data_IF_613583492296
#
_entry.id   IF_613583492296
#
_cell.length_a   1.000
_cell.length_b   1.000
_cell.length_c   1.000
_cell.angle_alpha   90.00
_cell.angle_beta   90.00
_cell.angle_gamma   90.00
#
_symmetry.space_group_name_H-M   'P 1'
#
loop_
_entity.id
_entity.type
_entity.pdbx_description
1 polymer ?
#
# COMPACT_ATOMS: atom_id res chain seq x y z
N UNK A 1 7.24 -20.13 3.40
CA UNK A 1 6.73 -19.34 4.60
C UNK A 1 6.11 -21.01 5.14
N UNK A 2 6.39 -21.12 6.75
CA UNK A 2 5.61 -22.29 7.09
C UNK A 2 4.13 -21.89 7.31
N UNK A 3 3.61 -22.75 7.32
CA UNK A 3 1.97 -22.44 8.26
C UNK A 3 1.71 -23.42 9.37
N UNK A 4 0.92 -23.43 10.36
CA UNK A 4 0.88 -24.42 11.67
C UNK A 4 -0.77 -24.39 11.60
N UNK A 5 -1.31 -25.22 12.21
CA UNK A 5 -2.71 -24.82 12.10
C UNK A 5 -2.59 -25.40 13.51
N UNK A 6 -3.86 -24.25 13.97
CA UNK A 6 -4.03 -23.96 15.71
C UNK A 6 -5.39 -24.18 15.89
N UNK A 7 -5.85 -24.87 17.39
CA UNK A 7 -7.03 -24.56 17.69
C UNK A 7 -7.01 -23.05 18.06
N UNK A 8 -8.85 -22.71 18.05
CA UNK A 8 -8.40 -21.55 18.67
C UNK A 8 -8.94 -21.93 20.55
N UNK A 9 -9.05 -21.28 21.62
CA UNK A 9 -9.22 -22.06 23.04
C UNK A 9 -10.76 -21.71 22.79
N UNK A 10 -11.51 -20.51 22.53
CA UNK A 10 -12.80 -20.17 22.66
C UNK A 10 -13.69 -20.81 21.93
N UNK A 11 -13.23 -20.99 20.73
CA UNK A 11 -14.28 -21.71 20.05
C UNK A 11 -14.24 -22.95 19.54
N UNK A 12 -12.88 -23.50 20.07
CA UNK A 12 -12.11 -25.06 19.45
C UNK A 12 -12.60 -24.74 17.58
N UNK A 13 -12.61 -23.38 17.07
CA UNK A 13 -12.14 -23.98 15.72
C UNK A 13 -10.79 -23.93 15.19
N UNK A 14 -10.45 -24.39 14.57
CA UNK A 14 -9.16 -25.07 13.50
C UNK A 14 -8.69 -24.04 12.72
N UNK A 15 -7.23 -22.60 12.82
CA UNK A 15 -7.29 -21.84 11.93
C UNK A 15 -5.77 -21.82 11.62
N UNK A 16 -5.46 -21.87 10.42
CA UNK A 16 -4.18 -21.61 9.76
C UNK A 16 -3.49 -20.45 10.10
N UNK A 17 -2.20 -20.29 10.76
CA UNK A 17 -1.53 -19.53 11.66
C UNK A 17 0.26 -19.38 10.64
N UNK A 18 0.61 -18.31 10.68
CA UNK A 18 1.98 -18.48 10.05
C UNK A 18 2.82 -18.94 11.40
N UNK A 19 3.41 -19.60 11.08
CA UNK A 19 4.67 -20.48 12.35
C UNK A 19 5.56 -19.10 12.85
N UNK A 20 5.68 -18.00 12.74
CA UNK A 20 6.63 -17.17 13.13
C UNK A 20 5.63 -15.75 13.98
N UNK A 21 4.25 -15.83 13.73
CA UNK A 21 3.04 -14.95 14.65
C UNK A 21 3.00 -15.63 16.08
N UNK A 22 3.10 -15.07 17.34
CA UNK A 22 2.71 -15.29 18.88
C UNK A 22 1.36 -15.14 19.18
N UNK A 23 1.16 -14.53 18.46
CA UNK A 23 -0.65 -13.91 18.82
C UNK A 23 -1.04 -14.31 17.32
N UNK A 24 -2.12 -14.48 17.92
CA UNK A 24 -3.59 -14.51 16.48
C UNK A 24 -5.16 -14.07 16.72
N UNK A 25 -5.45 -13.30 16.17
CA UNK A 25 -7.35 -13.70 16.37
C UNK A 25 -8.00 -14.72 15.69
N UNK A 26 -9.14 -14.90 16.46
CA UNK A 26 -9.66 -16.34 15.86
C UNK A 26 -10.68 -15.19 14.97
N UNK A 27 -11.36 -15.63 13.60
CA UNK A 27 -11.72 -15.45 12.82
C UNK A 27 -13.86 -15.57 12.82
N UNK A 28 -13.69 -16.65 13.57
CA UNK A 28 -15.07 -17.27 14.21
C UNK A 28 -15.39 -16.86 15.52
N UNK A 29 -14.89 -16.22 16.39
CA UNK A 29 -15.04 -15.88 17.49
C UNK A 29 -14.83 -14.19 18.04
N UNK A 30 -13.38 -13.71 17.40
CA UNK A 30 -12.72 -12.59 17.73
C UNK A 30 -12.20 -12.64 18.65
N UNK A 31 -11.84 -13.69 19.44
CA UNK A 31 -10.84 -13.73 20.90
C UNK A 31 -9.25 -13.69 20.27
N UNK A 32 -8.83 -13.20 20.59
CA UNK A 32 -7.21 -12.92 20.68
C UNK A 32 -6.72 -13.85 21.69
N UNK A 33 -5.91 -14.48 21.27
CA UNK A 33 -4.83 -15.68 21.77
C UNK A 33 -3.25 -16.01 21.42
N UNK A 34 -2.69 -16.55 22.27
CA UNK A 34 -1.21 -16.89 21.93
C UNK A 34 -1.01 -18.12 21.85
N UNK A 35 -0.15 -18.26 20.21
CA UNK A 35 0.12 -19.70 19.73
C UNK A 35 0.89 -20.10 20.13
N UNK A 36 1.95 -20.14 21.66
CA UNK A 36 2.70 -20.17 22.33
C UNK A 36 2.24 -21.22 23.19
N UNK A 37 0.66 -21.40 23.92
CA UNK A 37 0.24 -21.86 24.61
C UNK A 37 -0.80 -23.26 23.85
N UNK A 38 -1.06 -23.13 22.45
CA UNK A 38 -1.74 -24.20 22.57
C UNK A 38 -0.94 -25.62 22.06
N UNK A 39 -0.23 -25.75 21.75
CA UNK A 39 0.58 -26.70 21.28
C UNK A 39 0.95 -28.19 22.59
N UNK A 40 0.14 -27.74 23.40
CA UNK A 40 0.19 -28.98 24.85
C UNK A 40 -1.23 -29.19 24.87
N UNK A 41 -2.17 -30.09 24.31
CA UNK A 41 -3.14 -31.06 24.37
C UNK A 41 -3.35 -31.66 22.99
N UNK A 42 -1.94 -32.73 23.04
CA UNK A 42 -1.87 -33.74 22.35
C UNK A 42 -2.07 -34.80 23.33
N UNK A 43 -3.35 -35.43 23.95
CA UNK A 43 -3.76 -36.41 24.72
C UNK A 43 -2.73 -37.84 24.10
N UNK A 44 -1.70 -38.26 24.59
CA UNK A 44 -1.69 -39.72 25.49
C UNK A 44 -0.66 -39.72 26.20
N UNK A 45 -1.13 -40.93 27.32
CA UNK A 45 -0.44 -41.26 28.56
C UNK A 45 0.97 -41.55 28.83
N UNK A 46 1.80 -40.85 29.74
CA UNK A 46 2.76 -41.91 30.82
C UNK A 46 3.56 -43.22 30.63
N UNK A 47 4.77 -43.14 30.86
CA UNK A 47 5.61 -42.90 32.15
C UNK A 47 7.27 -42.94 32.22
N UNK A 48 7.57 -41.62 33.49
CA UNK A 48 8.40 -42.38 34.23
C UNK A 48 10.13 -41.70 33.53
N UNK A 49 10.42 -40.68 34.63
CA UNK A 49 11.50 -40.12 34.84
C UNK A 49 13.31 -40.38 34.88
N UNK A 50 14.16 -39.86 35.28
CA UNK A 50 14.16 -38.66 36.27
C UNK A 50 15.80 -37.41 35.65
N UNK A 51 15.56 -36.27 36.80
CA UNK A 51 16.91 -35.94 37.08
C UNK A 51 18.24 -35.68 36.64
N UNK A 52 19.02 -34.51 35.95
CA UNK A 52 19.92 -34.25 36.93
C UNK A 52 20.13 -32.62 36.64
N UNK A 53 20.90 -31.94 37.73
CA UNK A 53 21.70 -30.83 38.44
C UNK A 53 22.50 -30.57 38.24
N UNK A 54 22.75 -29.32 38.24
CA UNK A 54 24.64 -28.63 39.01
C UNK A 54 25.29 -27.45 37.92
N UNK A 55 25.28 -26.69 37.99
CA UNK A 55 26.30 -25.38 38.24
C UNK A 55 27.06 -25.31 37.31
N UNK A 56 27.56 -24.27 36.93
CA UNK A 56 29.52 -23.45 37.30
C UNK A 56 30.40 -23.77 36.29
N UNK A 57 31.01 -23.28 35.50
CA UNK A 57 32.15 -21.90 36.06
C UNK A 57 32.44 -21.40 34.58
N UNK A 58 33.13 -20.00 35.15
CA UNK A 58 33.50 -19.01 34.47
C UNK A 58 34.80 -19.54 33.00
N UNK A 59 35.23 -18.62 32.23
CA UNK A 59 36.08 -18.97 32.18
C UNK A 59 36.61 -17.38 31.26
N UNK A 60 37.64 -16.52 31.43
CA UNK A 60 38.00 -15.18 30.10
C UNK A 60 39.32 -15.74 29.14
N UNK A 61 38.79 -15.01 28.07
CA UNK A 61 39.60 -15.16 27.01
C UNK A 61 39.66 -13.95 26.25
N UNK A 62 40.83 -13.25 26.52
CA UNK A 62 41.71 -12.04 26.12
C UNK A 62 41.73 -11.55 24.97
N UNK A 63 41.90 -10.42 25.13
CA UNK A 63 42.37 -8.91 24.04
C UNK A 63 43.23 -9.66 22.75
N UNK A 64 42.99 -8.66 21.48
CA UNK A 64 43.48 -9.02 20.50
C UNK A 64 43.43 -8.04 19.38
N UNK A 65 43.60 -6.46 18.78
CA UNK A 65 43.53 -5.86 17.58
C UNK A 65 43.05 -6.45 16.33
N UNK A 66 41.98 -6.42 16.15
CA UNK A 66 41.45 -6.47 14.61
C UNK A 66 40.36 -5.37 13.65
N UNK A 67 41.66 -4.15 13.86
CA UNK A 67 41.04 -2.65 13.21
C UNK A 67 41.74 -2.48 11.78
N UNK A 68 42.47 -3.39 11.37
CA UNK A 68 43.40 -3.12 10.29
C UNK A 68 43.00 -4.06 9.08
N UNK A 69 42.03 -4.59 9.12
CA UNK A 69 41.43 -5.58 7.85
C UNK A 69 40.25 -5.57 7.24
N UNK A 70 39.98 -4.20 7.11
CA UNK A 70 38.48 -3.85 6.43
C UNK A 70 38.44 -3.39 5.31
N UNK A 71 39.67 -2.31 4.62
CA UNK A 71 39.86 -1.68 3.66
C UNK A 71 40.59 -1.64 2.47
N UNK A 72 40.67 -2.88 2.38
CA UNK A 72 41.49 -3.28 1.15
C UNK A 72 40.16 -4.31 0.12
N UNK A 73 38.62 -4.62 0.54
CA UNK A 73 37.70 -5.32 -0.16
C UNK A 73 36.68 -4.46 -0.58
N UNK A 74 36.67 -3.11 -0.23
CA UNK A 74 35.60 -2.08 -0.65
C UNK A 74 36.13 -1.01 -1.74
N UNK A 75 36.76 -1.34 -2.49
CA UNK A 75 37.78 -0.20 -3.52
C UNK A 75 36.93 -1.12 -4.84
N UNK A 76 36.98 -2.39 -5.30
CA UNK A 76 36.44 -2.67 -6.74
C UNK A 76 34.97 -2.91 -6.40
N UNK A 77 34.61 -3.29 -5.37
CA UNK A 77 32.64 -3.40 -5.57
C UNK A 77 31.87 -1.97 -5.77
N UNK A 78 32.82 -0.63 -5.25
CA UNK A 78 32.36 0.53 -5.56
C UNK A 78 31.77 0.82 -6.94
N UNK A 79 33.17 0.76 -7.53
CA UNK A 79 33.14 0.94 -9.34
C UNK A 79 32.14 0.16 -9.90
N UNK A 80 31.78 -0.83 -9.84
CA UNK A 80 30.80 -1.42 -10.42
C UNK A 80 29.38 -1.00 -10.25
N UNK A 81 29.07 -0.27 -8.96
CA UNK A 81 28.32 0.02 -8.62
C UNK A 81 27.53 1.22 -9.51
N UNK A 82 29.06 2.41 -9.33
CA UNK A 82 28.98 3.49 -10.10
C UNK A 82 28.69 3.24 -11.55
N UNK A 83 29.40 2.33 -12.17
CA UNK A 83 29.11 1.93 -13.86
C UNK A 83 27.85 1.27 -13.94
N UNK A 84 27.27 0.69 -13.28
CA UNK A 84 26.11 0.45 -13.50
C UNK A 84 25.04 1.29 -13.14
N UNK A 85 24.89 2.25 -12.43
CA UNK A 85 24.39 3.70 -12.43
C UNK A 85 24.36 4.42 -13.52
N UNK A 86 25.71 5.30 -14.07
CA UNK A 86 26.29 5.49 -15.07
C UNK A 86 25.94 4.84 -16.43
N UNK A 87 25.93 3.53 -16.41
CA UNK A 87 25.37 2.63 -17.98
C UNK A 87 23.26 2.49 -17.98
N UNK A 88 22.59 2.72 -16.71
CA UNK A 88 20.90 2.84 -16.52
C UNK A 88 21.00 4.26 -17.23
N UNK A 89 21.69 5.30 -16.44
CA UNK A 89 21.53 6.69 -16.81
C UNK A 89 21.54 7.56 -18.47
N UNK A 90 22.61 6.10 -18.94
CA UNK A 90 22.68 6.57 -20.78
C UNK A 90 22.49 5.54 -21.73
N UNK A 91 22.49 4.81 -21.20
CA UNK A 91 21.45 3.23 -22.57
C UNK A 91 19.95 3.61 -22.67
N UNK A 92 19.51 4.78 -21.92
CA UNK A 92 18.41 5.37 -22.83
C UNK A 92 17.93 5.84 -24.10
N UNK A 93 19.16 4.78 -24.90
CA UNK A 93 18.77 4.85 -26.71
C UNK A 93 18.11 3.77 -27.22
N UNK A 94 17.02 4.07 -27.64
CA UNK A 94 15.75 3.31 -28.63
C UNK A 94 16.12 1.70 -29.01
N UNK A 95 14.97 1.05 -28.67
CA UNK A 95 14.52 0.38 -29.13
C UNK A 95 13.35 0.18 -29.75
N UNK A 96 13.10 0.87 -30.33
CA UNK A 96 12.29 0.92 -31.47
C UNK A 96 11.46 -1.28 -31.75
N UNK A 97 10.11 -0.93 -31.21
CA UNK A 97 9.68 -2.14 -31.12
C UNK A 97 8.17 -2.02 -31.46
N UNK A 98 7.49 -2.60 -32.19
CA UNK A 98 6.36 -2.28 -33.46
C UNK A 98 5.68 -1.76 -32.49
N UNK A 99 4.32 -0.43 -33.37
CA UNK A 99 3.14 -0.46 -33.34
C UNK A 99 2.06 -1.33 -32.65
N UNK A 100 1.82 -1.66 -31.44
CA UNK A 100 0.46 -1.49 -31.15
C UNK A 100 -0.80 -0.88 -30.49
N UNK A 101 -1.99 -1.20 -31.86
CA UNK A 101 -2.34 0.42 -31.87
C UNK A 101 -2.89 1.52 -30.90
N UNK A 102 -2.52 2.49 -30.97
CA UNK A 102 -2.64 3.58 -30.30
C UNK A 102 -4.29 3.34 -29.83
N UNK A 103 -4.35 3.15 -28.82
CA UNK A 103 -5.79 3.43 -27.98
C UNK A 103 -5.40 4.41 -27.30
N UNK A 104 -5.89 5.89 -27.65
CA UNK A 104 -5.34 6.88 -26.91
C UNK A 104 -5.36 6.78 -25.54
N UNK A 105 -4.09 6.42 -24.35
CA UNK A 105 -4.00 6.88 -23.55
C UNK A 105 -4.07 8.05 -23.32
N UNK A 106 -5.11 8.69 -23.16
CA UNK A 106 -5.10 10.13 -22.54
C UNK A 106 -4.77 9.98 -21.20
N UNK A 107 -3.52 10.26 -20.85
CA UNK A 107 -3.10 10.35 -19.27
C UNK A 107 -4.17 10.75 -18.19
N UNK A 108 -4.76 10.33 -17.28
CA UNK A 108 -5.70 11.03 -16.77
C UNK A 108 -5.35 11.62 -15.68
N UNK A 109 -4.03 12.23 -15.81
CA UNK A 109 -3.33 13.70 -15.05
C UNK A 109 -3.86 14.73 -15.85
N UNK A 110 -4.60 14.41 -16.86
CA UNK A 110 -5.15 15.91 -18.02
C UNK A 110 -6.38 15.88 -17.36
N UNK A 111 -7.13 14.71 -17.31
CA UNK A 111 -8.36 14.63 -16.71
C UNK A 111 -8.55 15.52 -15.39
N UNK A 112 -7.85 15.64 -14.82
CA UNK A 112 -7.64 16.06 -13.36
C UNK A 112 -7.15 17.52 -13.61
N UNK A 113 -5.99 17.80 -14.62
CA UNK A 113 -5.73 19.26 -15.36
C UNK A 113 -6.43 20.21 -15.78
N UNK A 114 -7.37 19.00 -16.40
CA UNK A 114 -8.50 19.86 -17.16
C UNK A 114 -9.69 20.20 -16.26
N UNK A 115 -9.81 19.32 -15.61
CA UNK A 115 -10.74 19.73 -14.12
C UNK A 115 -10.05 20.82 -13.77
N UNK A 116 -9.83 22.10 -14.25
CA UNK A 116 -9.41 22.99 -13.28
C UNK A 116 -10.68 23.16 -12.28
N UNK A 117 -10.15 22.46 -11.00
CA UNK A 117 -10.87 22.83 -9.66
C UNK A 117 -10.89 24.60 -9.34
N UNK A 118 -10.51 24.93 -10.14
CA UNK A 118 -10.67 26.14 -9.70
C UNK A 118 -11.84 27.51 -11.06
N UNK A 119 -12.27 25.99 -11.62
CA UNK A 119 -13.42 26.82 -12.41
C UNK A 119 -14.84 27.14 -11.36
N UNK A 120 -15.21 28.47 -11.89
CA UNK A 120 -16.41 29.02 -11.31
C UNK A 120 -17.29 28.13 -11.11
N UNK A 121 -18.58 27.98 -10.24
CA UNK A 121 -19.44 27.14 -10.25
C UNK A 121 -20.63 26.55 -11.13
N UNK A 122 -20.59 27.89 -12.06
CA UNK A 122 -21.84 28.15 -13.02
C UNK A 122 -21.65 27.64 -14.27
N UNK A 123 -20.89 26.99 -14.95
CA UNK A 123 -20.73 26.76 -16.35
C UNK A 123 -20.31 25.60 -17.09
N UNK A 124 -20.20 24.46 -15.96
CA UNK A 124 -19.87 23.08 -16.42
C UNK A 124 -21.39 22.38 -17.21
N UNK A 125 -21.24 22.26 -18.14
CA UNK A 125 -22.28 21.63 -18.79
C UNK A 125 -22.02 19.77 -18.81
N UNK A 126 -22.94 19.47 -17.13
CA UNK A 126 -23.11 18.50 -16.63
C UNK A 126 -24.28 17.17 -17.40
N UNK A 127 -24.06 16.02 -17.56
CA UNK A 127 -25.17 15.17 -17.61
C UNK A 127 -25.63 14.34 -16.33
N UNK A 128 -26.85 14.50 -16.28
CA UNK A 128 -27.69 13.51 -14.88
C UNK A 128 -27.23 12.48 -14.83
N UNK A 129 -26.41 11.59 -14.73
CA UNK A 129 -26.66 10.30 -14.45
C UNK A 129 -27.49 9.51 -14.18
N UNK A 130 -27.75 8.34 -14.78
CA UNK A 130 -28.84 7.40 -14.33
C UNK A 130 -28.89 6.55 -13.06
N UNK A 131 -28.83 7.11 -12.17
CA UNK A 131 -28.76 6.69 -10.44
C UNK A 131 -29.50 7.64 -9.39
N UNK A 132 -30.19 7.12 -8.64
CA UNK A 132 -30.93 8.01 -7.79
C UNK A 132 -29.99 8.90 -7.11
N UNK A 133 -30.74 10.26 -6.82
CA UNK A 133 -29.99 11.25 -6.74
C UNK A 133 -29.23 11.31 -4.96
N UNK A 134 -30.06 10.54 -4.48
CA UNK A 134 -29.11 10.26 -2.89
C UNK A 134 -27.88 9.61 -3.04
N UNK A 135 -27.81 8.47 -3.88
CA UNK A 135 -26.56 7.97 -4.44
C UNK A 135 -25.69 9.07 -4.93
N UNK A 136 -26.40 10.15 -5.98
CA UNK A 136 -25.02 10.70 -6.74
C UNK A 136 -24.56 11.67 -5.22
N UNK A 137 -25.45 12.11 -4.43
CA UNK A 137 -24.99 13.19 -3.63
C UNK A 137 -23.86 12.66 -2.74
N UNK A 138 -24.54 11.31 -2.19
CA UNK A 138 -23.35 10.43 -1.86
C UNK A 138 -21.95 10.48 -2.11
N UNK A 139 -22.02 10.15 -3.69
CA UNK A 139 -20.63 10.23 -4.70
C UNK A 139 -20.10 11.12 -4.61
N UNK A 140 -20.53 12.32 -4.78
CA UNK A 140 -20.49 13.75 -5.05
C UNK A 140 -19.54 14.23 -3.37
N UNK A 141 -19.95 13.79 -2.30
CA UNK A 141 -19.27 14.06 -0.91
C UNK A 141 -18.41 13.21 -0.99
N UNK A 142 -18.24 11.72 -1.26
CA UNK A 142 -17.54 10.82 -0.88
C UNK A 142 -15.74 11.72 -1.91
N UNK A 143 -16.16 11.25 -2.93
CA UNK A 143 -15.26 12.24 -4.18
C UNK A 143 -14.68 13.60 -3.75
N UNK A 144 -15.46 14.62 -3.21
CA UNK A 144 -15.00 15.69 -2.90
C UNK A 144 -14.08 15.88 -1.38
N UNK A 145 -14.23 15.11 -0.64
CA UNK A 145 -13.72 14.98 0.63
C UNK A 145 -12.46 14.03 0.32
N UNK A 146 -12.51 12.98 -0.49
CA UNK A 146 -11.13 12.30 -1.00
C UNK A 146 -10.23 13.47 -1.93
N UNK A 147 -10.66 14.64 -2.63
CA UNK A 147 -10.25 15.39 -3.36
C UNK A 147 -9.51 16.38 -2.07
N UNK A 148 -10.03 17.19 -1.42
CA UNK A 148 -10.26 17.36 0.05
C UNK A 148 -9.18 17.21 0.74
N UNK A 149 -9.25 15.98 1.01
CA UNK A 149 -7.91 15.56 1.33
C UNK A 149 -6.62 15.39 1.42
N UNK A 150 -6.60 14.54 -0.26
CA UNK A 150 -5.54 14.40 -1.25
C UNK A 150 -4.48 15.38 -1.38
N UNK A 151 -5.41 16.63 -1.89
CA UNK A 151 -4.86 18.07 -2.58
C UNK A 151 -4.90 19.29 -1.39
N UNK A 152 -5.64 19.12 0.01
CA UNK A 152 -5.90 20.29 0.64
C UNK A 152 -4.44 20.29 1.57
N UNK A 153 -3.61 19.46 1.85
CA UNK A 153 -2.28 19.44 2.31
C UNK A 153 -0.82 19.86 1.17
N UNK A 154 -1.38 18.81 0.19
CA UNK A 154 0.15 19.18 -0.41
C UNK A 154 -0.11 20.10 -1.07
N UNK A 155 -1.24 21.96 -1.24
CA UNK A 155 -0.57 23.08 -1.02
C UNK A 155 0.38 23.86 -0.16
N UNK A 156 1.02 22.87 0.36
CA UNK A 156 1.93 23.31 1.05
C UNK A 156 3.54 22.99 0.37
N UNK A 157 3.35 22.39 -0.41
CA UNK A 157 4.48 22.01 -1.22
C UNK A 157 4.41 22.78 -2.56
N UNK A 158 5.54 22.98 -2.97
CA UNK A 158 5.62 23.93 -4.29
C UNK A 158 5.72 22.77 -4.80
N UNK A 159 4.19 22.94 -6.30
CA UNK A 159 4.38 22.17 -7.32
C UNK A 159 5.49 22.14 -8.24
N UNK A 160 5.91 23.41 -8.38
CA UNK A 160 7.58 23.67 -8.73
C UNK A 160 8.52 22.70 -8.25
N UNK A 161 9.20 21.60 -9.06
CA UNK A 161 10.12 20.57 -8.57
C UNK A 161 9.74 19.55 -8.83
N UNK A 162 10.74 18.41 -8.49
CA UNK A 162 11.16 16.96 -8.33
C UNK A 162 9.75 16.19 -7.38
N UNK A 163 10.57 16.97 -6.31
CA UNK A 163 9.91 16.30 -5.01
C UNK A 163 8.09 16.70 -5.10
N UNK A 164 7.98 17.59 -5.34
CA UNK A 164 6.47 18.17 -6.10
C UNK A 164 5.44 17.29 -6.85
N UNK A 165 6.16 17.17 -8.23
CA UNK A 165 5.77 16.51 -8.97
C UNK A 165 5.64 14.89 -8.41
N UNK A 166 6.78 14.31 -8.09
CA UNK A 166 6.53 12.92 -7.30
C UNK A 166 5.45 12.90 -6.63
N UNK A 167 4.92 13.75 -5.75
CA UNK A 167 3.65 14.02 -4.93
C UNK A 167 2.31 14.03 -5.53
N UNK A 168 2.27 14.81 -6.67
CA UNK A 168 1.18 15.21 -6.70
C UNK A 168 1.04 14.20 -7.87
N UNK A 169 1.96 13.67 -8.59
CA UNK A 169 1.91 11.90 -9.33
C UNK A 169 1.07 10.69 -8.17
N UNK A 170 1.64 10.77 -7.02
CA UNK A 170 1.30 10.04 -6.12
C UNK A 170 0.12 10.10 -5.72
N UNK A 171 -0.36 11.01 -5.59
CA UNK A 171 -2.09 11.59 -4.90
C UNK A 171 -2.79 10.96 -5.96
N UNK A 172 -2.51 11.62 -7.68
CA UNK A 172 -3.41 11.53 -8.57
C UNK A 172 -3.80 9.76 -8.46
N UNK A 173 -2.61 8.87 -8.23
CA UNK A 173 -2.43 7.89 -8.24
C UNK A 173 -3.19 7.23 -7.31
N UNK A 174 -3.25 7.77 -6.26
CA UNK A 174 -4.44 7.13 -5.37
C UNK A 174 -5.87 7.44 -5.38
N UNK A 175 -6.03 8.77 -6.00
CA UNK A 175 -7.48 9.08 -6.37
C UNK A 175 -7.63 8.90 -7.71
N UNK A 176 -7.15 8.44 -8.74
CA UNK A 176 -7.91 7.70 -9.69
C UNK A 176 -8.49 6.28 -9.20
N UNK A 177 -7.14 5.39 -9.14
CA UNK A 177 -7.57 4.08 -8.21
C UNK A 177 -8.77 4.58 -7.20
N UNK A 178 -9.05 5.15 -6.70
CA UNK A 178 -10.23 5.24 -5.96
C UNK A 178 -11.60 5.74 -6.58
N UNK A 179 -11.26 6.51 -7.85
CA UNK A 179 -12.65 6.78 -8.94
C UNK A 179 -12.83 5.48 -9.36
N UNK A 180 -11.81 4.68 -9.69
CA UNK A 180 -11.96 3.56 -10.33
C UNK A 180 -12.59 2.93 -10.01
N UNK A 181 -12.81 2.16 -8.66
CA UNK A 181 -13.00 2.14 -7.06
C UNK A 181 -14.91 2.03 -6.64
N UNK A 182 -15.20 3.82 -7.30
CA UNK A 182 -16.41 4.77 -6.73
C UNK A 182 -17.37 3.80 -7.93
N UNK A 183 -16.46 4.26 -9.18
CA UNK A 183 -17.09 3.50 -10.60
C UNK A 183 -17.54 2.22 -10.48
N UNK A 184 -16.48 1.26 -9.90
CA UNK A 184 -17.24 -0.20 -9.95
C UNK A 184 -18.32 -0.53 -8.78
N UNK A 185 -17.99 0.10 -8.00
CA UNK A 185 -19.37 -0.38 -6.24
C UNK A 185 -20.67 0.44 -6.97
N UNK A 186 -20.77 1.40 -7.83
CA UNK A 186 -21.63 1.93 -8.20
C UNK A 186 -22.16 1.53 -9.76
N UNK A 187 -21.41 0.87 -10.79
CA UNK A 187 -21.94 -0.13 -11.81
C UNK A 187 -21.99 1.21 -12.85
N UNK A 188 -21.24 2.42 -12.38
CA UNK A 188 -20.72 3.54 -13.39
C UNK A 188 -19.52 3.28 -14.12
N UNK A 189 -19.30 4.52 -14.62
CA UNK A 189 -18.31 5.10 -15.53
C UNK A 189 -17.49 5.97 -14.94
N UNK A 190 -16.13 5.95 -14.89
CA UNK A 190 -15.27 6.85 -13.95
C UNK A 190 -15.30 8.44 -14.97
N UNK A 191 -15.97 8.43 -15.76
CA UNK A 191 -16.81 10.13 -16.30
C UNK A 191 -17.80 10.31 -15.90
N UNK A 192 -18.98 9.38 -15.84
CA UNK A 192 -20.01 9.35 -14.62
C UNK A 192 -19.49 9.85 -13.15
N UNK A 193 -18.43 9.47 -12.63
CA UNK A 193 -18.06 10.42 -11.57
C UNK A 193 -17.55 10.93 -11.41
N UNK A 194 -17.22 11.95 -12.30
CA UNK A 194 -16.40 13.18 -12.96
C UNK A 194 -18.14 13.88 -13.11
N UNK A 195 -18.93 13.35 -14.10
CA UNK A 195 -20.29 14.45 -14.05
C UNK A 195 -20.82 14.31 -12.50
N UNK A 196 -21.17 13.33 -11.85
CA UNK A 196 -21.60 13.35 -10.71
C UNK A 196 -21.27 15.19 -10.07
N UNK A 197 -19.77 14.98 -9.87
CA UNK A 197 -18.69 16.03 -9.21
C UNK A 197 -19.35 17.10 -9.63
N UNK A 198 -19.11 17.42 -10.95
CA UNK A 198 -19.82 18.71 -11.58
C UNK A 198 -21.28 19.14 -11.65
N UNK A 199 -22.31 18.20 -11.48
CA UNK A 199 -23.51 18.50 -11.02
C UNK A 199 -23.70 18.69 -9.69
N UNK A 200 -22.64 17.82 -8.64
CA UNK A 200 -23.20 18.86 -6.91
C UNK A 200 -22.02 20.29 -7.00
N UNK A 201 -21.32 20.35 -7.98
CA UNK A 201 -20.73 22.05 -7.93
C UNK A 201 -22.23 22.58 -8.66
N UNK A 202 -22.78 21.96 -9.95
CA UNK A 202 -23.46 23.17 -10.13
C UNK A 202 -24.88 23.38 -8.82
N UNK A 203 -25.12 22.18 -8.56
CA UNK A 203 -26.36 22.75 -7.75
C UNK A 203 -25.93 22.63 -5.84
N UNK A 204 -24.68 23.29 -5.50
CA UNK A 204 -24.23 23.60 -4.64
C UNK A 204 -24.41 22.65 -3.20
N UNK A 205 -24.46 21.15 -3.66
CA UNK A 205 -24.49 20.13 -2.69
C UNK A 205 -22.77 20.09 -1.68
N UNK A 206 -23.50 19.59 -0.84
CA UNK A 206 -22.05 20.25 0.13
C UNK A 206 -21.95 18.67 0.73
#
# INVERSE_FOLDING_TARGET
MSIKRVQCPQCNVPINVPASMASTQCPSCGGVFSISAAASQASNPQPARPAKTVTNDDDDSDSGDRIGQWLVVGGVAGLAVVGLILLVLFSGGSTEEPEKPEVPMRSQAQVVEDLKLEQTPGEVEYREVDLPESTRQKIYRDYSQMIASSFGKAKKIPKSGVAGQALNQTLGAVVDREVTHIALTHGITEEDVAQIYAEGQAKGWK
#
